data_IF_435602131478
#
_entry.id   IF_435602131478
#
_cell.length_a   1.000
_cell.length_b   1.000
_cell.length_c   1.000
_cell.angle_alpha   90.00
_cell.angle_beta   90.00
_cell.angle_gamma   90.00
#
_symmetry.space_group_name_H-M   'P 1'
#
loop_
_entity.id
_entity.type
_entity.pdbx_description
1 polymer ?
#
# COMPACT_ATOMS: atom_id res chain seq x y z
N UNK A 1 -3.70 -11.83 2.10
CA UNK A 1 -2.34 -12.65 1.73
C UNK A 1 -0.92 -12.11 1.69
N UNK A 2 -0.16 -13.01 1.98
CA UNK A 2 1.12 -11.70 2.39
C UNK A 2 2.30 -13.12 1.81
N UNK A 3 2.92 -12.07 0.53
CA UNK A 3 3.90 -12.78 -0.47
C UNK A 3 5.35 -12.08 -0.32
N UNK A 4 6.51 -11.76 -0.97
CA UNK A 4 7.22 -10.96 -0.99
C UNK A 4 7.65 -10.37 -1.54
N UNK A 5 7.69 -8.60 -2.22
CA UNK A 5 8.62 -8.25 -0.72
C UNK A 5 7.50 -7.38 0.51
N UNK A 6 8.39 -7.62 1.06
CA UNK A 6 7.63 -6.59 2.48
C UNK A 6 7.83 -5.51 2.59
N UNK A 7 7.06 -4.49 2.78
CA UNK A 7 7.04 -3.06 3.06
C UNK A 7 6.72 -3.11 4.63
N UNK A 8 8.20 -2.79 4.78
CA UNK A 8 8.54 -2.72 6.14
C UNK A 8 9.97 -1.63 5.72
N UNK A 9 9.97 -0.92 7.36
CA UNK A 9 11.40 -0.10 7.75
C UNK A 9 13.14 -0.92 8.21
N UNK A 10 12.30 -2.21 8.31
CA UNK A 10 13.70 -3.34 8.29
C UNK A 10 13.31 -4.33 7.36
N UNK A 11 12.94 -4.00 6.07
CA UNK A 11 12.81 -5.09 5.10
C UNK A 11 13.80 -4.67 4.14
N UNK A 12 15.27 -5.91 4.39
CA UNK A 12 16.37 -5.61 3.12
C UNK A 12 15.59 -6.15 1.66
N UNK A 13 14.67 -6.36 1.41
CA UNK A 13 13.87 -6.65 0.17
C UNK A 13 14.28 -5.68 -1.10
N UNK A 14 14.97 -6.06 -1.95
CA UNK A 14 14.77 -4.96 -3.41
C UNK A 14 13.81 -5.41 -4.14
N UNK A 15 13.15 -3.98 -4.06
CA UNK A 15 12.09 -4.26 -5.33
C UNK A 15 11.73 -4.70 -6.70
N UNK A 16 11.18 -5.08 -7.63
CA UNK A 16 11.25 -6.07 -8.63
C UNK A 16 10.12 -5.34 -9.27
N UNK A 17 10.52 -5.18 -10.83
CA UNK A 17 9.18 -4.72 -11.85
C UNK A 17 8.50 -6.00 -11.70
N UNK A 18 7.50 -6.13 -12.02
CA UNK A 18 6.25 -6.78 -12.13
C UNK A 18 6.22 -7.22 -10.24
N UNK A 19 6.81 -6.61 -9.47
CA UNK A 19 6.30 -7.36 -8.30
C UNK A 19 4.93 -6.34 -7.68
N UNK A 20 4.15 -7.19 -6.87
CA UNK A 20 2.78 -6.24 -6.65
C UNK A 20 2.99 -6.25 -5.26
N UNK A 21 2.81 -5.18 -4.27
CA UNK A 21 2.00 -5.01 -2.89
C UNK A 21 1.15 -3.81 -2.74
N UNK A 22 1.14 -4.02 -1.05
CA UNK A 22 -0.11 -2.97 -0.98
C UNK A 22 1.02 -1.70 0.05
N UNK A 23 0.76 -0.76 -0.17
CA UNK A 23 0.75 0.58 0.45
C UNK A 23 -0.10 1.11 1.32
N UNK A 24 -0.56 1.00 2.41
CA UNK A 24 -1.51 1.09 3.24
C UNK A 24 -0.67 1.71 4.70
N UNK A 25 -0.49 2.61 5.21
CA UNK A 25 -0.39 3.34 6.20
C UNK A 25 -2.05 3.81 6.97
N UNK A 26 -1.38 3.24 8.29
CA UNK A 26 -2.78 3.67 8.78
C UNK A 26 -2.50 4.22 10.39
N UNK A 27 -3.62 5.18 10.81
CA UNK A 27 -3.57 5.76 12.33
C UNK A 27 -4.87 5.02 13.16
N UNK A 28 -4.39 4.67 14.22
CA UNK A 28 -5.02 4.31 15.22
C UNK A 28 -5.38 4.82 16.43
N UNK A 29 -6.36 5.37 16.79
CA UNK A 29 -6.71 6.13 18.51
C UNK A 29 -8.06 4.95 19.43
N UNK A 30 -6.71 4.39 19.93
CA UNK A 30 -7.89 4.07 20.88
C UNK A 30 -8.97 4.10 21.41
N UNK A 31 -10.01 3.53 21.61
CA UNK A 31 -11.66 3.99 22.07
C UNK A 31 -12.28 4.95 21.24
N UNK A 32 -11.39 5.32 20.21
CA UNK A 32 -12.25 6.33 19.64
C UNK A 32 -12.49 5.97 17.85
N UNK A 33 -11.47 5.50 16.94
CA UNK A 33 -11.80 5.99 15.21
C UNK A 33 -10.01 5.13 14.82
N UNK A 34 -10.25 4.35 14.10
CA UNK A 34 -9.11 4.47 13.19
C UNK A 34 -9.02 4.72 11.43
N UNK A 35 -8.01 4.84 10.94
CA UNK A 35 -8.39 4.51 9.69
C UNK A 35 -6.76 4.01 8.75
N UNK A 36 -6.83 3.55 7.86
CA UNK A 36 -6.21 2.97 7.05
C UNK A 36 -6.44 3.03 5.67
N UNK A 37 -5.85 3.98 4.77
CA UNK A 37 -6.22 4.11 3.22
C UNK A 37 -5.12 2.94 2.56
N UNK A 38 -5.52 2.06 1.89
CA UNK A 38 -4.75 1.16 1.07
C UNK A 38 -4.76 1.01 -0.53
N UNK A 39 -3.72 1.17 -1.21
CA UNK A 39 -3.40 1.22 -2.76
C UNK A 39 -2.84 -0.31 -2.76
N UNK A 40 -3.54 -1.08 -3.63
CA UNK A 40 -2.67 -1.93 -4.27
C UNK A 40 -1.52 -1.05 -5.50
N UNK A 41 -0.17 -1.59 -5.67
CA UNK A 41 0.70 -1.06 -6.43
C UNK A 41 1.16 -1.91 -7.06
N UNK A 42 2.15 -1.70 -8.45
CA UNK A 42 3.24 -2.35 -9.07
C UNK A 42 3.96 -1.64 -9.49
N UNK A 43 5.62 -2.51 -9.42
CA UNK A 43 6.89 -2.24 -10.20
C UNK A 43 6.55 -1.88 -11.66
N UNK A 44 6.74 -1.13 -12.34
CA UNK A 44 6.79 -0.65 -13.95
C UNK A 44 8.20 -1.65 -14.14
N UNK A 45 7.94 -1.74 -15.65
CA UNK A 45 9.63 -2.18 -16.13
C UNK A 45 10.62 -1.43 -16.23
N UNK A 46 10.21 -0.17 -15.74
CA UNK A 46 11.30 1.21 -15.87
C UNK A 46 11.35 1.49 -14.17
N UNK A 47 10.90 0.82 -13.54
CA UNK A 47 11.02 1.08 -11.70
C UNK A 47 9.87 2.03 -11.33
N UNK A 48 9.38 2.62 -11.92
CA UNK A 48 8.24 3.31 -11.42
C UNK A 48 6.96 2.68 -10.62
N UNK A 49 6.78 3.47 -10.10
CA UNK A 49 5.39 2.54 -9.07
C UNK A 49 3.63 3.18 -9.68
N UNK A 50 3.19 2.30 -10.16
CA UNK A 50 1.98 2.12 -10.42
C UNK A 50 0.98 1.92 -10.00
N UNK A 51 -0.28 2.56 -9.85
CA UNK A 51 -1.43 2.77 -8.91
C UNK A 51 -2.25 1.56 -9.51
N UNK A 52 -2.59 0.69 -9.08
CA UNK A 52 -3.47 -0.47 -9.45
C UNK A 52 -5.38 0.29 -9.25
N UNK A 53 -4.84 0.29 -8.02
CA UNK A 53 -6.66 0.61 -6.75
C UNK A 53 -6.89 2.30 -7.18
N UNK A 54 -8.29 2.38 -8.02
CA UNK A 54 -8.55 4.07 -8.33
C UNK A 54 -10.04 4.38 -7.49
N UNK A 55 -10.10 3.52 -6.24
CA UNK A 55 -11.12 4.21 -5.42
C UNK A 55 -10.51 5.66 -5.06
N UNK A 56 -11.48 6.89 -4.69
CA UNK A 56 -11.57 7.86 -4.27
C UNK A 56 -10.59 7.57 -3.14
N UNK A 57 -9.21 8.07 -2.30
CA UNK A 57 -9.18 8.38 -1.30
C UNK A 57 -9.74 9.55 -0.23
N UNK A 58 -10.61 10.22 -0.57
CA UNK A 58 -11.15 11.18 0.19
C UNK A 58 -12.41 10.67 1.06
N UNK A 59 -12.27 11.82 2.10
CA UNK A 59 -13.73 10.75 3.11
C UNK A 59 -14.72 11.18 2.59
N UNK A 60 -15.58 9.78 1.92
CA UNK A 60 -17.06 9.84 1.59
C UNK A 60 -18.16 9.55 2.71
N UNK A 61 -19.31 10.61 2.70
CA UNK A 61 -20.27 10.32 3.85
C UNK A 61 -20.97 9.75 2.77
N UNK A 62 -22.01 8.47 3.33
CA UNK A 62 -23.15 7.74 2.60
C UNK A 62 -24.44 8.49 2.95
#
# INVERSE_FOLDING_TARGET
>A
MHESPRISAVSEDIKKSGQVFTIEPGVYYPGKWGMRIEDTVTVSAQGEIEVLTRFPKDLILL
#
